data_IF_367439379477
#
_entry.id   IF_367439379477
#
_cell.length_a   1.000
_cell.length_b   1.000
_cell.length_c   1.000
_cell.angle_alpha   90.00
_cell.angle_beta   90.00
_cell.angle_gamma   90.00
#
_symmetry.space_group_name_H-M   'P 1'
#
loop_
_entity.id
_entity.type
_entity.pdbx_description
1 polymer ?
#
# COMPACT_ATOMS: atom_id res chain seq x y z
N UNK A 1 12.17 -31.56 4.61
CA UNK A 1 12.88 -31.26 4.49
C UNK A 1 12.40 -29.86 5.34
N UNK A 2 12.21 -29.36 6.86
CA UNK A 2 11.67 -27.79 6.68
C UNK A 2 12.52 -27.09 6.23
N UNK A 3 12.41 -26.49 5.03
CA UNK A 3 12.74 -24.81 4.85
C UNK A 3 12.08 -24.07 5.41
N UNK A 4 12.90 -23.83 7.16
CA UNK A 4 12.73 -22.67 7.48
C UNK A 4 12.78 -21.24 6.95
N UNK A 5 12.48 -21.06 6.11
CA UNK A 5 12.29 -19.58 5.66
C UNK A 5 12.32 -19.09 6.80
N UNK A 6 13.86 -18.18 6.81
CA UNK A 6 14.33 -17.18 7.84
C UNK A 6 13.07 -15.99 7.63
N UNK A 7 11.96 -16.11 8.27
CA UNK A 7 10.86 -14.92 8.34
C UNK A 7 12.31 -13.86 9.16
N UNK A 8 12.31 -12.70 8.79
CA UNK A 8 13.05 -11.69 9.19
C UNK A 8 12.36 -11.41 10.75
N UNK A 9 12.66 -11.92 11.58
CA UNK A 9 12.28 -11.90 13.22
C UNK A 9 12.41 -10.82 13.83
N UNK A 10 13.45 -10.23 12.94
CA UNK A 10 13.87 -8.94 14.18
C UNK A 10 14.26 -7.69 12.90
N UNK A 11 12.59 -7.07 12.61
CA UNK A 11 12.96 -6.30 11.15
C UNK A 11 13.64 -4.89 11.86
N UNK A 12 14.15 -3.70 11.31
CA UNK A 12 14.49 -2.57 11.55
C UNK A 12 13.44 -1.82 11.78
N UNK A 13 13.11 -1.06 12.83
CA UNK A 13 11.64 -0.40 13.20
C UNK A 13 11.95 1.35 13.36
N UNK A 14 11.92 2.04 12.04
CA UNK A 14 12.16 3.52 12.30
C UNK A 14 10.63 4.39 13.05
N UNK A 15 11.39 5.67 13.60
CA UNK A 15 10.51 6.32 13.79
C UNK A 15 9.37 7.14 12.80
N UNK A 16 7.96 7.23 13.98
CA UNK A 16 6.93 7.73 12.80
C UNK A 16 6.78 8.99 12.54
N UNK A 17 6.98 9.36 11.25
CA UNK A 17 7.10 11.25 11.16
C UNK A 17 5.71 11.63 11.18
N UNK A 18 5.36 12.35 12.09
CA UNK A 18 4.02 12.86 12.67
C UNK A 18 4.51 14.21 11.41
N UNK A 19 3.36 14.25 10.68
CA UNK A 19 2.88 15.26 9.73
C UNK A 19 1.59 15.42 10.25
N UNK A 20 1.52 16.83 10.36
CA UNK A 20 0.41 17.04 11.05
C UNK A 20 0.15 17.83 9.68
N UNK A 21 -0.37 17.66 8.74
CA UNK A 21 -1.12 18.55 7.24
C UNK A 21 -1.20 19.93 8.37
N UNK A 22 -0.98 21.07 8.18
CA UNK A 22 -1.64 22.36 8.40
C UNK A 22 -2.82 22.12 7.92
N UNK A 23 -4.03 22.52 8.65
CA UNK A 23 -4.85 22.37 8.41
C UNK A 23 -5.40 24.11 7.60
N UNK A 24 -4.88 23.87 6.02
CA UNK A 24 -5.12 25.18 5.64
C UNK A 24 -6.52 25.46 6.01
N UNK A 25 -7.02 26.59 6.14
CA UNK A 25 -8.25 26.86 5.88
C UNK A 25 -8.78 27.03 4.53
N UNK A 26 -9.35 25.23 4.56
CA UNK A 26 -9.71 24.82 3.37
C UNK A 26 -11.12 26.06 3.29
N UNK A 27 -11.18 26.72 2.04
CA UNK A 27 -12.06 26.74 1.03
C UNK A 27 -12.93 26.00 0.67
N UNK A 28 -14.17 25.96 1.86
CA UNK A 28 -15.57 24.90 1.62
C UNK A 28 -16.54 25.06 0.64
N UNK A 29 -15.83 25.34 -0.61
CA UNK A 29 -16.14 25.45 -2.12
C UNK A 29 -16.62 24.04 -2.63
N UNK A 30 -17.86 23.77 -2.46
CA UNK A 30 -18.60 22.45 -2.81
C UNK A 30 -18.95 22.36 -4.49
N UNK A 31 -18.53 23.20 -5.15
CA UNK A 31 -18.60 23.49 -6.60
C UNK A 31 -16.87 23.30 -7.48
N UNK A 32 -15.83 23.19 -6.64
CA UNK A 32 -14.52 22.55 -7.15
C UNK A 32 -14.12 21.66 -6.68
N UNK A 33 -13.54 21.00 -7.41
CA UNK A 33 -12.93 19.47 -7.70
C UNK A 33 -11.97 19.02 -6.26
N UNK A 34 -11.98 18.30 -5.29
CA UNK A 34 -10.57 18.56 -4.16
C UNK A 34 -10.17 17.70 -4.73
N UNK A 35 -8.50 17.96 -5.76
CA UNK A 35 -7.58 17.74 -5.76
C UNK A 35 -6.79 16.36 -4.57
N UNK A 36 -6.20 15.33 -5.32
CA UNK A 36 -5.92 14.53 -4.27
C UNK A 36 -4.29 14.59 -4.39
N UNK A 37 -3.36 14.85 -3.54
CA UNK A 37 -2.17 14.90 -3.30
C UNK A 37 -1.60 13.69 -2.93
N UNK A 38 -0.28 13.64 -3.22
CA UNK A 38 0.60 12.25 -2.91
C UNK A 38 0.88 12.17 -0.99
N UNK A 39 0.79 13.16 -0.68
CA UNK A 39 0.57 13.01 0.91
C UNK A 39 -0.76 12.89 1.52
N UNK A 40 -2.14 12.86 1.08
CA UNK A 40 -3.24 12.81 1.32
C UNK A 40 -3.09 10.65 1.28
N UNK A 41 -2.86 10.29 0.10
CA UNK A 41 -2.44 8.90 -0.74
C UNK A 41 -1.54 8.66 0.54
N UNK A 42 -0.30 8.70 1.06
CA UNK A 42 0.21 8.23 1.88
C UNK A 42 -0.49 7.92 3.20
N UNK A 43 -1.61 9.21 3.42
CA UNK A 43 -1.87 8.96 5.19
C UNK A 43 -2.81 8.08 5.21
N UNK A 44 -3.46 7.49 4.07
CA UNK A 44 -4.43 6.33 3.75
C UNK A 44 -3.61 5.43 3.57
N UNK A 45 -2.37 4.87 3.65
CA UNK A 45 -1.68 3.75 3.41
C UNK A 45 -0.88 3.63 4.92
N UNK A 46 -0.21 4.84 4.88
CA UNK A 46 0.92 4.42 6.20
C UNK A 46 0.60 3.99 7.63
N UNK A 47 -0.49 3.51 7.75
CA UNK A 47 -1.35 3.05 9.31
C UNK A 47 -1.42 1.14 8.79
N UNK A 48 -1.47 0.93 8.01
CA UNK A 48 -1.42 -0.20 7.54
C UNK A 48 -0.50 -1.33 8.24
N UNK A 49 -1.08 -2.46 8.60
CA UNK A 49 -0.16 -3.59 9.40
C UNK A 49 -0.02 -4.21 8.49
N UNK A 50 1.46 -4.81 8.40
CA UNK A 50 2.23 -6.04 7.77
C UNK A 50 1.28 -6.83 8.22
N UNK A 51 1.72 -8.05 7.32
CA UNK A 51 0.59 -8.93 7.48
C UNK A 51 1.22 -10.49 8.58
N UNK A 52 2.60 -9.85 8.86
CA UNK A 52 3.08 -10.90 9.25
C UNK A 52 4.07 -10.11 10.53
N UNK A 53 4.00 -9.00 10.60
CA UNK A 53 4.55 -8.24 11.99
C UNK A 53 3.46 -7.67 12.81
N UNK A 54 2.88 -7.21 13.67
CA UNK A 54 2.80 -6.21 14.71
C UNK A 54 2.61 -4.72 14.56
N UNK A 55 3.18 -4.38 13.38
CA UNK A 55 3.95 -3.53 12.77
C UNK A 55 3.39 -2.30 10.95
N UNK A 56 3.45 -1.20 11.36
CA UNK A 56 3.10 -0.65 10.64
C UNK A 56 3.65 -0.81 9.13
N UNK A 57 3.18 -0.20 7.99
CA UNK A 57 4.09 -0.67 6.54
C UNK A 57 5.05 1.13 6.69
N UNK A 58 4.69 1.88 7.49
CA UNK A 58 5.43 2.75 8.07
C UNK A 58 6.31 2.67 8.53
N UNK A 59 6.46 2.03 9.44
CA UNK A 59 7.34 1.69 10.87
C UNK A 59 8.45 0.64 10.30
N UNK A 60 8.13 -0.08 9.12
CA UNK A 60 9.00 -0.83 8.83
C UNK A 60 9.35 -0.45 7.12
N UNK A 61 9.59 1.19 6.88
CA UNK A 61 9.72 1.29 5.91
C UNK A 61 9.45 0.47 4.38
N UNK A 62 8.05 -0.10 4.56
CA UNK A 62 7.36 -0.51 3.28
C UNK A 62 7.25 0.12 2.56
N UNK A 63 6.45 1.24 2.91
CA UNK A 63 6.00 2.58 2.08
C UNK A 63 6.58 3.46 2.60
N UNK A 64 6.62 4.94 1.59
CA UNK A 64 7.72 5.91 2.07
C UNK A 64 7.15 6.93 1.59
N UNK A 65 6.54 8.02 1.61
CA UNK A 65 6.03 9.41 1.29
C UNK A 65 6.87 9.55 -0.30
N UNK A 66 7.95 9.19 -0.44
CA UNK A 66 8.68 9.59 -1.24
C UNK A 66 8.33 8.60 -2.74
N UNK A 67 7.77 7.59 -2.48
CA UNK A 67 7.75 6.71 -3.38
C UNK A 67 6.06 6.39 -3.95
N UNK A 68 5.24 7.72 -3.20
CA UNK A 68 3.89 7.54 -3.81
C UNK A 68 3.77 8.79 -4.41
N UNK A 69 3.12 8.87 -6.06
CA UNK A 69 3.53 9.75 -6.98
C UNK A 69 1.74 9.82 -7.10
N UNK A 70 1.37 10.95 -7.76
CA UNK A 70 -0.46 11.39 -7.75
C UNK A 70 -0.58 12.11 -9.03
N UNK A 71 -0.71 12.10 -9.48
CA UNK A 71 -1.30 13.11 -10.81
C UNK A 71 -2.53 13.63 -11.04
N UNK A 72 -3.36 14.04 -10.52
CA UNK A 72 -4.70 14.47 -10.76
C UNK A 72 -5.02 14.66 -11.42
N UNK A 73 -4.77 15.65 -12.69
CA UNK A 73 -5.20 15.80 -13.73
C UNK A 73 -5.13 14.42 -14.64
N UNK A 74 -4.52 13.99 -14.79
CA UNK A 74 -4.29 12.17 -15.76
C UNK A 74 -5.49 11.38 -14.30
N UNK A 75 -5.69 11.48 -12.96
CA UNK A 75 -6.46 10.62 -12.25
C UNK A 75 -5.79 9.57 -12.37
N UNK A 76 -4.42 9.78 -11.41
CA UNK A 76 -2.89 8.58 -11.65
C UNK A 76 -2.74 8.86 -10.58
N UNK A 77 -2.34 7.18 -9.94
CA UNK A 77 -1.88 6.91 -8.52
C UNK A 77 -1.18 6.15 -8.72
N UNK A 78 0.50 5.95 -8.43
CA UNK A 78 1.11 4.68 -8.30
C UNK A 78 1.81 4.94 -7.17
N UNK A 79 1.91 3.99 -6.47
CA UNK A 79 2.83 3.55 -4.89
C UNK A 79 4.08 2.52 -5.63
N UNK A 80 5.16 2.77 -4.99
CA UNK A 80 6.12 2.08 -4.68
C UNK A 80 6.54 1.42 -3.55
N UNK A 81 6.34 0.39 -3.55
CA UNK A 81 6.65 -0.64 -2.04
C UNK A 81 7.62 -1.52 -1.71
N UNK A 82 8.63 -1.47 -0.74
CA UNK A 82 9.58 -2.45 -0.38
C UNK A 82 9.44 -3.37 0.57
N UNK A 83 8.86 -4.67 -0.05
CA UNK A 83 8.65 -5.64 0.97
C UNK A 83 10.04 -6.13 1.79
N UNK A 84 9.18 -6.77 3.27
CA UNK A 84 10.22 -6.16 4.29
C UNK A 84 10.81 -8.25 4.09
N UNK A 85 10.33 -9.13 3.07
CA UNK A 85 10.61 -10.70 3.33
C UNK A 85 10.80 -10.97 1.59
N UNK A 86 11.52 -11.45 0.95
CA UNK A 86 12.08 -11.87 -0.32
C UNK A 86 10.96 -13.53 -0.46
N UNK A 87 9.59 -13.03 -0.16
CA UNK A 87 8.57 -13.76 -0.78
C UNK A 87 7.99 -13.33 -1.46
N UNK A 88 7.17 -13.68 -2.64
CA UNK A 88 6.92 -13.16 -3.84
C UNK A 88 5.28 -13.34 -3.28
N UNK A 89 4.45 -14.27 -2.72
CA UNK A 89 3.57 -14.68 -2.02
C UNK A 89 3.40 -13.33 -0.52
N UNK A 90 3.77 -12.96 0.35
CA UNK A 90 3.75 -12.03 0.79
C UNK A 90 3.91 -10.63 0.48
N UNK A 91 5.11 -10.18 -0.36
CA UNK A 91 5.27 -9.13 -0.95
C UNK A 91 3.43 -8.59 -2.10
N UNK A 92 2.70 -9.84 -3.19
CA UNK A 92 1.43 -9.95 -3.16
C UNK A 92 0.92 -9.21 -2.39
N UNK A 93 0.65 -9.89 -1.07
CA UNK A 93 -0.50 -9.92 -0.21
C UNK A 93 -0.12 -8.57 0.52
N UNK A 94 0.90 -8.02 0.44
CA UNK A 94 1.28 -6.37 0.92
C UNK A 94 0.63 -5.46 -0.23
N UNK A 95 1.34 -5.63 -1.38
CA UNK A 95 0.53 -4.84 -2.87
C UNK A 95 -0.72 -4.82 -2.66
N UNK A 96 -1.70 -6.02 -2.01
CA UNK A 96 -3.12 -6.34 -2.15
C UNK A 96 -3.63 -5.26 -1.47
N UNK A 97 -3.28 -5.44 -0.17
CA UNK A 97 -3.73 -4.54 0.63
C UNK A 97 -3.83 -3.30 0.70
N UNK A 98 -2.60 -2.31 0.43
CA UNK A 98 -2.45 -0.86 -0.42
C UNK A 98 -3.82 -0.83 -1.56
N UNK A 99 -3.65 -1.32 -2.71
CA UNK A 99 -4.81 -1.24 -3.28
C UNK A 99 -6.02 -1.47 -3.04
N UNK A 100 -6.18 -2.43 -2.14
CA UNK A 100 -7.83 -2.37 -1.49
C UNK A 100 -8.04 -1.20 -0.36
N UNK A 101 -7.35 -0.67 -0.03
CA UNK A 101 -7.31 0.37 0.61
C UNK A 101 -7.70 1.78 -0.05
N UNK A 102 -6.57 1.89 -0.94
CA UNK A 102 -6.89 2.95 -1.87
C UNK A 102 -8.05 2.74 -2.95
N UNK A 103 -8.62 1.79 -3.45
CA UNK A 103 -9.39 1.59 -3.98
C UNK A 103 -10.96 1.95 -3.06
N UNK A 104 -11.19 1.43 -1.79
CA UNK A 104 -12.17 1.90 -0.96
C UNK A 104 -12.14 3.14 -0.89
N UNK A 105 -11.00 3.86 -0.60
CA UNK A 105 -10.90 5.03 0.17
C UNK A 105 -10.55 6.38 -0.96
N UNK A 106 -10.47 6.59 -2.07
CA UNK A 106 -10.09 7.08 -3.46
C UNK A 106 -11.91 7.20 -4.34
N UNK A 107 -11.73 8.49 -4.75
CA UNK A 107 -12.79 8.28 -6.42
C UNK A 107 -12.88 7.57 -6.86
N UNK A 108 -13.77 7.02 -7.92
CA UNK A 108 -13.68 5.91 -8.72
C UNK A 108 -12.89 6.30 -10.07
N UNK A 109 -12.86 7.65 -10.25
CA UNK A 109 -11.76 8.29 -11.32
C UNK A 109 -10.90 7.91 -11.57
N UNK A 110 -9.93 7.38 -10.18
CA UNK A 110 -8.43 7.24 -10.04
C UNK A 110 -8.18 5.96 -10.69
N UNK A 111 -7.23 5.64 -11.42
CA UNK A 111 -6.38 4.75 -11.44
C UNK A 111 -5.02 4.23 -10.86
N UNK A 112 -5.77 3.12 -9.86
CA UNK A 112 -4.51 2.88 -8.99
C UNK A 112 -3.54 1.76 -9.64
N UNK A 113 -2.04 2.47 -9.76
CA UNK A 113 -1.01 1.43 -9.87
C UNK A 113 -0.22 0.92 -8.63
N UNK A 114 0.15 -0.05 -8.13
CA UNK A 114 1.27 -0.86 -7.22
C UNK A 114 2.27 -1.94 -7.96
N UNK A 115 3.14 -1.32 -7.30
CA UNK A 115 4.36 -2.11 -8.19
C UNK A 115 5.51 -1.98 -6.56
N UNK A 116 6.22 -3.21 -6.78
CA UNK A 116 7.58 -3.23 -5.91
C UNK A 116 8.51 -1.87 -6.37
N UNK A 117 9.15 -1.69 -5.87
CA UNK A 117 10.53 -0.76 -5.73
C UNK A 117 11.43 -1.78 -6.70
N UNK A 118 11.76 -1.29 -8.20
CA UNK A 118 13.18 -1.47 -8.65
C UNK A 118 14.34 -1.97 -7.69
N UNK A 119 14.75 -3.37 -8.09
CA UNK A 119 15.97 -3.76 -7.37
C UNK A 119 16.01 -4.29 -5.86
N UNK A 120 14.47 -4.09 -4.93
CA UNK A 120 14.29 -4.58 -4.27
C UNK A 120 14.19 -5.71 -3.90
N UNK A 121 13.79 -6.42 -4.81
CA UNK A 121 12.97 -7.97 -4.68
C UNK A 121 13.10 -8.39 -5.37
N UNK A 122 13.52 -9.96 -5.84
CA UNK A 122 13.71 -10.90 -6.67
C UNK A 122 12.74 -10.86 -7.62
N UNK A 123 12.07 -11.07 -6.97
CA UNK A 123 10.82 -11.22 -7.49
C UNK A 123 9.34 -10.46 -8.38
N UNK A 124 10.66 -9.12 -8.81
CA UNK A 124 9.78 -7.75 -8.46
C UNK A 124 9.22 -8.07 -9.85
N UNK A 125 9.32 -8.08 -10.97
CA UNK A 125 8.19 -8.64 -12.33
C UNK A 125 7.66 -9.16 -12.18
N UNK A 126 7.65 -10.58 -11.98
CA UNK A 126 6.21 -11.52 -11.41
C UNK A 126 5.01 -10.67 -10.00
N UNK A 127 5.67 -10.23 -9.04
CA UNK A 127 5.19 -9.65 -8.31
C UNK A 127 4.07 -8.32 -8.95
N UNK A 128 4.68 -7.49 -9.53
CA UNK A 128 4.12 -6.10 -10.48
C UNK A 128 2.70 -7.49 -11.53
N UNK A 129 3.28 -7.98 -12.54
CA UNK A 129 2.53 -8.32 -13.31
C UNK A 129 0.88 -8.63 -11.81
N UNK A 130 1.37 -9.76 -11.24
CA UNK A 130 0.10 -10.13 -10.34
C UNK A 130 -0.85 -8.73 -9.60
N UNK A 131 -0.22 -8.02 -9.43
CA UNK A 131 -0.55 -6.61 -8.83
C UNK A 131 -1.43 -6.09 -9.74
N UNK A 132 -1.09 -5.91 -11.18
CA UNK A 132 -1.37 -4.64 -11.90
C UNK A 132 -2.38 -5.88 -13.10
N UNK A 133 -2.85 -7.23 -12.85
CA UNK A 133 -3.86 -7.87 -13.73
C UNK A 133 -4.77 -8.04 -12.55
N UNK A 134 -5.64 -6.88 -13.36
CA UNK A 134 -7.56 -6.98 -12.82
C UNK A 134 -7.88 -8.45 -12.66
N UNK A 135 -7.77 -9.27 -13.46
CA UNK A 135 -8.28 -10.55 -12.94
C UNK A 135 -8.21 -11.02 -12.02
N UNK A 136 -6.51 -11.39 -11.69
CA UNK A 136 -5.90 -11.95 -11.02
C UNK A 136 -5.94 -11.49 -9.39
N UNK A 137 -6.25 -9.80 -9.49
CA UNK A 137 -6.55 -9.03 -8.35
C UNK A 137 -8.29 -9.71 -7.90
N UNK A 138 -8.66 -9.61 -8.56
CA UNK A 138 -10.46 -9.90 -8.46
C UNK A 138 -10.27 -10.76 -8.23
N UNK A 139 -9.86 -12.12 -8.73
CA UNK A 139 -9.70 -13.56 -8.18
C UNK A 139 -9.20 -13.64 -6.73
N UNK A 140 -8.07 -12.62 -6.06
CA UNK A 140 -7.07 -12.90 -4.86
C UNK A 140 -8.31 -12.82 -4.09
N UNK A 141 -9.54 -11.03 -4.26
CA UNK A 141 -10.09 -10.90 -3.10
C UNK A 141 -11.29 -11.78 -3.14
N UNK A 142 -12.08 -12.81 -3.93
CA UNK A 142 -12.53 -13.68 -3.78
C UNK A 142 -12.48 -14.67 -3.09
N UNK A 143 -10.89 -14.97 -2.93
CA UNK A 143 -10.69 -15.98 -1.55
C UNK A 143 -10.97 -15.42 0.11
N UNK A 144 -11.67 -15.92 0.33
CA UNK A 144 -12.01 -15.25 1.58
C UNK A 144 -11.48 -15.33 2.75
N UNK A 145 -10.16 -16.36 2.65
CA UNK A 145 -9.10 -16.23 3.10
C UNK A 145 -8.36 -15.21 3.45
N UNK A 146 -7.82 -14.95 2.15
CA UNK A 146 -6.96 -13.54 1.91
C UNK A 146 -7.73 -12.20 2.06
N UNK A 147 -8.94 -12.27 1.76
CA UNK A 147 -9.91 -11.15 2.11
C UNK A 147 -9.70 -10.85 3.57
N UNK A 148 -10.03 -12.21 4.55
CA UNK A 148 -9.44 -11.75 5.99
C UNK A 148 -8.68 -11.43 6.13
N UNK A 149 -7.44 -11.88 6.07
CA UNK A 149 -6.17 -11.09 6.31
C UNK A 149 -5.93 -9.73 5.40
N UNK A 150 -6.24 -9.42 4.43
CA UNK A 150 -6.49 -8.17 4.38
C UNK A 150 -7.40 -6.92 5.01
N UNK A 151 -8.46 -7.29 5.43
CA UNK A 151 -9.03 -6.84 6.36
C UNK A 151 -8.68 -6.47 8.23
N UNK A 152 -8.16 -7.34 8.00
CA UNK A 152 -7.34 -7.38 9.44
C UNK A 152 -5.78 -6.30 9.40
N UNK A 153 -5.24 -6.35 8.67
CA UNK A 153 -4.01 -5.39 8.10
C UNK A 153 -4.69 -4.18 8.03
N UNK A 154 -5.95 -3.73 7.64
CA UNK A 154 -6.77 -2.95 7.06
C UNK A 154 -7.42 -1.92 7.94
N UNK A 155 -7.97 -2.59 8.93
CA UNK A 155 -8.45 -2.42 10.70
C UNK A 155 -7.46 -1.38 11.10
N UNK A 156 -6.44 -1.05 11.54
CA UNK A 156 -5.59 -0.26 11.88
C UNK A 156 -5.49 1.04 11.02
N UNK A 157 -5.53 1.08 9.66
CA UNK A 157 -5.58 1.78 8.52
C UNK A 157 -6.43 2.73 8.82
N UNK A 158 -7.71 3.05 9.27
CA UNK A 158 -9.25 2.97 9.53
C UNK A 158 -9.39 4.60 10.25
#
# INVERSE_FOLDING_TARGET
MNITQKINDAPQVYDVISNTRAIAEIDFDDSQRDPVDSDEVYELIRNINDPEHPLTLEQLHVTNREHVFVNDLDNHVLVEFTPTIPHCSMATLIGLCIRVRLLRSLPERFKVDIRVRQGTHQSEVQVNKQLNDKERVAAALENTYLLDVVNQCLATAL
#
